data_IF_169416394956
#
_entry.id   IF_169416394956
#
_cell.length_a   1.000
_cell.length_b   1.000
_cell.length_c   1.000
_cell.angle_alpha   90.00
_cell.angle_beta   90.00
_cell.angle_gamma   90.00
#
_symmetry.space_group_name_H-M   'P 1'
#
loop_
_entity.id
_entity.type
_entity.pdbx_description
1 polymer ?
#
# COMPACT_ATOMS: atom_id res chain seq x y z
N UNK A 1 45.84 -30.52 58.23
CA UNK A 1 45.89 -30.74 56.73
C UNK A 1 44.89 -30.14 55.98
N UNK A 2 45.42 -29.43 54.52
CA UNK A 2 45.67 -28.37 53.62
C UNK A 2 44.22 -27.32 53.23
N UNK A 3 44.63 -26.47 53.40
CA UNK A 3 44.14 -25.11 53.19
C UNK A 3 44.17 -25.11 51.29
N UNK A 4 43.37 -25.15 50.44
CA UNK A 4 43.58 -24.57 48.90
C UNK A 4 43.10 -23.39 48.84
N UNK A 5 42.99 -22.09 48.71
CA UNK A 5 42.03 -20.95 48.33
C UNK A 5 42.62 -20.92 46.47
N UNK A 6 41.41 -21.49 45.46
CA UNK A 6 41.80 -20.65 44.11
C UNK A 6 41.35 -19.65 44.22
N UNK A 7 42.82 -18.52 43.99
CA UNK A 7 41.85 -17.40 42.73
C UNK A 7 42.12 -17.58 41.89
N UNK A 8 40.80 -17.32 41.20
CA UNK A 8 40.40 -17.23 39.49
C UNK A 8 40.36 -15.84 38.63
N UNK A 9 41.71 -15.53 38.51
CA UNK A 9 41.60 -13.80 38.08
C UNK A 9 40.64 -13.97 36.32
N UNK A 10 39.69 -13.06 36.70
CA UNK A 10 39.40 -12.99 35.34
C UNK A 10 40.20 -11.80 34.34
N UNK A 11 40.64 -12.41 33.24
CA UNK A 11 40.71 -11.78 32.31
C UNK A 11 39.72 -11.34 31.52
N UNK A 12 39.70 -9.94 31.50
CA UNK A 12 38.75 -8.90 30.67
C UNK A 12 39.32 -9.14 29.12
N UNK A 13 39.27 -9.94 28.13
CA UNK A 13 39.67 -9.45 26.99
C UNK A 13 38.60 -8.17 26.27
N UNK A 14 38.99 -7.18 25.82
CA UNK A 14 38.20 -6.87 25.30
C UNK A 14 38.67 -6.49 23.77
N UNK A 15 37.70 -7.25 22.74
CA UNK A 15 37.29 -7.58 21.80
C UNK A 15 36.92 -6.26 21.17
N UNK A 16 38.17 -5.52 20.59
CA UNK A 16 37.79 -4.57 19.61
C UNK A 16 36.62 -4.66 18.41
N UNK A 17 35.59 -4.56 18.54
CA UNK A 17 34.61 -4.96 17.32
C UNK A 17 34.41 -4.01 15.76
N UNK A 18 35.55 -4.07 15.13
CA UNK A 18 35.55 -3.72 13.95
C UNK A 18 34.65 -3.78 13.36
N UNK A 19 33.50 -2.69 13.28
CA UNK A 19 32.28 -2.57 12.65
C UNK A 19 33.12 -2.05 11.27
N UNK A 20 32.41 -3.00 10.40
CA UNK A 20 33.06 -2.40 8.54
C UNK A 20 32.01 -1.08 8.56
N UNK A 21 32.52 0.04 8.83
CA UNK A 21 32.07 1.16 7.95
C UNK A 21 31.26 1.05 6.58
N UNK A 22 30.23 0.34 6.30
CA UNK A 22 29.29 0.65 5.27
C UNK A 22 30.08 1.91 4.66
N UNK A 23 30.61 1.67 3.10
CA UNK A 23 30.90 2.23 2.33
C UNK A 23 29.43 3.13 1.66
N UNK A 24 29.07 4.17 2.14
CA UNK A 24 28.13 4.61 1.42
C UNK A 24 28.28 4.63 -0.09
N UNK A 25 27.67 3.54 -0.65
CA UNK A 25 27.99 3.40 -1.87
C UNK A 25 27.43 4.54 -3.25
N UNK A 26 27.86 5.78 -3.32
CA UNK A 26 27.59 6.28 -4.29
C UNK A 26 26.35 5.56 -5.41
N UNK A 27 25.09 6.22 -4.88
CA UNK A 27 23.72 5.62 -5.48
C UNK A 27 24.46 5.72 -7.28
N UNK A 28 24.40 4.67 -7.82
CA UNK A 28 24.81 4.32 -9.36
C UNK A 28 23.58 5.37 -10.03
N UNK A 29 23.54 6.16 -11.28
CA UNK A 29 22.22 6.63 -11.44
C UNK A 29 21.40 5.38 -12.15
N UNK A 30 20.28 5.42 -11.05
CA UNK A 30 19.68 4.18 -11.75
C UNK A 30 18.76 4.79 -12.76
N UNK A 31 18.49 3.66 -13.83
CA UNK A 31 17.78 4.18 -14.90
C UNK A 31 16.39 3.08 -14.69
N UNK A 32 15.41 3.59 -14.39
CA UNK A 32 13.83 2.86 -14.10
C UNK A 32 13.96 2.70 -15.67
N UNK A 33 14.15 1.15 -16.08
CA UNK A 33 13.44 0.68 -17.62
C UNK A 33 12.34 -0.22 -17.68
N UNK A 34 11.00 0.64 -18.49
CA UNK A 34 9.70 0.11 -18.53
C UNK A 34 9.97 -1.28 -19.28
N UNK A 35 8.67 -1.79 -18.90
CA UNK A 35 8.62 -3.37 -19.32
C UNK A 35 7.12 -3.61 -19.10
N UNK A 36 6.53 -3.63 -20.57
CA UNK A 36 5.04 -3.67 -20.10
C UNK A 36 4.38 -5.03 -20.39
N UNK A 37 3.35 -4.67 -19.70
CA UNK A 37 2.72 -6.43 -18.86
C UNK A 37 1.20 -6.39 -19.87
N UNK A 38 1.31 -7.83 -19.89
CA UNK A 38 -0.03 -8.04 -21.46
C UNK A 38 -0.92 -8.13 -21.01
N UNK A 39 -2.23 -7.14 -21.68
CA UNK A 39 -3.82 -7.48 -21.06
C UNK A 39 -4.69 -8.10 -22.06
N UNK A 40 -5.66 -8.53 -21.62
CA UNK A 40 -6.57 -8.92 -22.57
C UNK A 40 -7.52 -8.12 -23.56
N UNK A 41 -7.59 -6.63 -23.04
CA UNK A 41 -8.11 -5.45 -23.59
C UNK A 41 -7.28 -4.46 -23.70
N UNK A 42 -7.98 -3.18 -23.68
CA UNK A 42 -7.64 -2.23 -24.29
C UNK A 42 -6.30 -1.34 -23.52
N UNK A 43 -6.78 -1.70 -21.93
CA UNK A 43 -5.59 -0.92 -20.85
C UNK A 43 -6.15 -1.86 -19.79
N UNK A 44 -5.12 -1.48 -18.60
CA UNK A 44 -4.84 -2.00 -16.89
C UNK A 44 -4.66 -1.44 -16.35
N UNK A 45 -4.58 -1.38 -15.06
CA UNK A 45 -3.89 -0.36 -13.82
C UNK A 45 -3.35 -1.52 -12.60
N UNK A 46 -2.23 -2.08 -12.29
CA UNK A 46 -1.90 -2.62 -10.96
C UNK A 46 -2.15 -1.64 -10.07
N UNK A 47 -2.82 -2.37 -9.08
CA UNK A 47 -3.49 -1.75 -7.76
C UNK A 47 -3.12 -2.53 -6.71
N UNK A 48 -2.49 -3.59 -6.66
CA UNK A 48 -1.74 -4.41 -5.78
C UNK A 48 -0.81 -5.65 -6.38
N UNK A 49 0.09 -5.58 -5.08
CA UNK A 49 1.43 -6.60 -5.42
C UNK A 49 1.47 -8.14 -4.52
N UNK A 50 2.13 -8.91 -4.90
CA UNK A 50 1.88 -10.03 -3.71
C UNK A 50 3.45 -9.89 -3.37
N UNK A 51 4.48 -8.85 -3.35
CA UNK A 51 5.19 -8.39 -3.29
C UNK A 51 6.37 -9.29 -3.33
N UNK A 52 5.92 -10.25 -4.22
CA UNK A 52 7.39 -11.59 -4.97
C UNK A 52 7.17 -11.01 -6.50
N UNK A 53 7.29 -9.42 -7.35
CA UNK A 53 6.91 -9.81 -8.77
C UNK A 53 5.89 -10.04 -9.21
N UNK A 54 4.90 -10.24 -8.46
CA UNK A 54 3.32 -10.73 -8.90
C UNK A 54 2.35 -9.28 -8.46
N UNK A 55 1.76 -8.80 -9.62
CA UNK A 55 0.87 -7.64 -9.24
C UNK A 55 -0.64 -7.98 -9.39
N UNK A 56 -2.07 -7.36 -9.37
CA UNK A 56 -3.14 -7.33 -9.29
C UNK A 56 -3.41 -6.07 -9.38
N UNK A 57 -4.75 -6.29 -10.07
CA UNK A 57 -5.45 -4.58 -10.30
C UNK A 57 -6.50 -5.22 -11.35
N UNK A 58 -6.99 -4.52 -12.23
CA UNK A 58 -8.32 -4.23 -13.02
C UNK A 58 -7.56 -4.05 -14.32
N UNK A 59 -8.50 -4.39 -15.45
CA UNK A 59 -7.95 -4.47 -16.96
C UNK A 59 -9.44 -4.48 -17.25
N UNK A 60 -9.41 -4.01 -18.56
CA UNK A 60 -11.01 -3.92 -19.71
C UNK A 60 -10.73 -5.51 -20.17
N UNK A 61 -12.11 -5.62 -20.11
CA UNK A 61 -12.43 -7.67 -21.06
C UNK A 61 -13.18 -7.11 -21.96
N UNK A 62 -13.51 -8.12 -23.05
CA UNK A 62 -14.68 -8.06 -24.10
C UNK A 62 -16.00 -8.12 -23.29
N UNK A 63 -15.97 -7.97 -21.47
CA UNK A 63 -17.15 -8.39 -21.12
C UNK A 63 -17.32 -7.42 -19.89
N UNK A 64 -16.35 -6.14 -20.35
CA UNK A 64 -16.38 -5.04 -19.48
C UNK A 64 -14.89 -5.42 -18.34
N UNK A 65 -14.72 -4.36 -17.34
CA UNK A 65 -13.53 -4.42 -16.45
C UNK A 65 -13.39 -5.79 -15.80
N UNK A 66 -12.55 -6.07 -15.20
CA UNK A 66 -12.29 -7.50 -14.67
C UNK A 66 -10.90 -7.06 -13.75
N UNK A 67 -11.13 -7.91 -12.55
CA UNK A 67 -9.73 -8.41 -11.68
C UNK A 67 -8.77 -9.10 -12.67
N UNK A 68 -7.88 -8.61 -12.86
CA UNK A 68 -6.31 -9.51 -13.38
C UNK A 68 -4.87 -9.48 -12.32
N UNK A 69 -4.70 -10.52 -12.27
CA UNK A 69 -3.31 -11.01 -11.99
C UNK A 69 -2.15 -11.01 -12.81
N UNK A 70 -1.13 -10.82 -12.86
CA UNK A 70 0.16 -10.45 -13.74
C UNK A 70 1.46 -11.34 -12.79
N UNK A 71 1.98 -12.11 -13.08
CA UNK A 71 3.10 -13.31 -12.80
C UNK A 71 3.53 -14.12 -13.86
N UNK A 72 4.87 -13.89 -13.59
CA UNK A 72 6.25 -13.92 -15.10
C UNK A 72 5.94 -13.58 -16.08
N UNK A 73 5.58 -12.38 -16.34
CA UNK A 73 4.83 -11.78 -17.68
C UNK A 73 3.66 -12.66 -18.45
N UNK A 74 2.95 -13.39 -17.58
CA UNK A 74 1.66 -13.67 -18.03
C UNK A 74 0.56 -12.72 -17.17
N UNK A 75 -0.66 -12.97 -17.76
CA UNK A 75 -1.78 -12.70 -16.82
C UNK A 75 -3.15 -13.53 -16.79
N UNK A 76 -3.55 -13.39 -15.57
CA UNK A 76 -5.15 -14.34 -15.34
C UNK A 76 -6.17 -13.68 -14.91
N UNK A 77 -7.21 -13.85 -15.52
CA UNK A 77 -8.89 -12.97 -15.32
C UNK A 77 -9.31 -14.20 -14.38
N UNK A 78 -9.77 -12.91 -13.64
CA UNK A 78 -10.76 -13.33 -12.99
C UNK A 78 -12.17 -13.94 -13.63
N UNK A 79 -13.11 -14.57 -12.64
CA UNK A 79 -14.45 -14.75 -12.89
C UNK A 79 -15.01 -13.78 -11.94
N UNK A 80 -16.26 -12.74 -13.04
CA UNK A 80 -17.02 -11.75 -12.20
C UNK A 80 -17.21 -12.32 -10.95
N UNK A 81 -18.21 -11.30 -10.44
CA UNK A 81 -19.14 -11.91 -9.16
C UNK A 81 -20.71 -11.18 -9.86
N UNK A 82 -21.42 -12.03 -9.98
CA UNK A 82 -23.32 -11.20 -10.25
C UNK A 82 -22.72 -10.40 -11.77
N UNK A 83 -24.07 -9.70 -11.68
CA UNK A 83 -23.72 -8.77 -13.22
C UNK A 83 -23.43 -7.58 -13.32
N UNK A 84 -22.49 -7.53 -14.44
CA UNK A 84 -21.96 -6.43 -14.39
C UNK A 84 -21.45 -5.25 -13.08
N UNK A 85 -20.60 -5.71 -12.47
CA UNK A 85 -19.92 -5.17 -11.20
C UNK A 85 -18.60 -3.98 -11.75
N UNK A 86 -18.18 -3.20 -11.76
CA UNK A 86 -17.36 -2.63 -11.65
C UNK A 86 -16.40 -3.25 -10.17
N UNK A 87 -15.30 -3.06 -10.90
CA UNK A 87 -14.03 -3.75 -9.49
C UNK A 87 -13.02 -3.15 -9.49
N UNK A 88 -12.62 -3.26 -7.91
CA UNK A 88 -11.41 -2.40 -7.11
C UNK A 88 -10.83 -3.74 -6.76
N UNK A 89 -9.00 -3.98 -6.97
CA UNK A 89 -8.77 -4.59 -6.27
C UNK A 89 -7.64 -3.92 -5.19
N UNK A 90 -8.23 -4.21 -4.05
CA UNK A 90 -7.54 -3.65 -3.18
C UNK A 90 -5.90 -4.05 -2.38
N UNK A 91 -5.92 -5.75 -2.10
CA UNK A 91 -4.73 -5.74 -2.27
C UNK A 91 -4.12 -7.55 -2.71
N UNK A 92 -3.04 -7.45 -2.79
CA UNK A 92 -2.63 -9.14 -2.50
C UNK A 92 -1.38 -9.24 -1.58
N UNK A 93 -1.83 -10.96 -1.40
CA UNK A 93 -0.67 -11.43 -0.89
C UNK A 93 -0.15 -12.51 -1.37
N UNK A 94 1.01 -12.64 -0.32
CA UNK A 94 2.68 -13.69 -0.85
C UNK A 94 1.81 -15.03 -1.95
N UNK A 95 1.11 -15.12 -1.23
CA UNK A 95 0.10 -16.78 -1.46
C UNK A 95 -0.54 -16.18 -3.00
N UNK A 96 -0.35 -14.61 -3.33
CA UNK A 96 -1.52 -14.85 -4.46
C UNK A 96 -3.14 -14.47 -4.58
N UNK A 97 -3.61 -14.09 -3.61
CA UNK A 97 -4.41 -13.79 -2.42
C UNK A 97 -5.14 -12.52 -2.83
N UNK A 98 -6.02 -12.51 -3.75
CA UNK A 98 -6.55 -11.38 -4.26
C UNK A 98 -7.82 -10.88 -3.51
N UNK A 99 -7.87 -9.75 -3.12
CA UNK A 99 -9.03 -8.82 -2.07
C UNK A 99 -8.99 -7.54 -3.08
N UNK A 100 -10.65 -7.41 -2.85
CA UNK A 100 -10.87 -6.14 -3.52
C UNK A 100 -12.69 -5.76 -3.26
N UNK A 101 -13.07 -4.92 -3.76
CA UNK A 101 -14.51 -4.53 -3.55
C UNK A 101 -15.36 -4.20 -5.13
N UNK A 102 -16.25 -5.55 -5.45
CA UNK A 102 -17.15 -5.10 -6.44
C UNK A 102 -18.20 -4.21 -6.15
N UNK A 103 -18.39 -3.56 -7.16
CA UNK A 103 -19.54 -2.06 -6.98
C UNK A 103 -20.83 -2.27 -8.09
N UNK A 104 -21.35 -2.40 -7.54
CA UNK A 104 -23.16 -1.86 -8.72
C UNK A 104 -23.95 -0.95 -8.10
N UNK A 105 -23.86 0.13 -9.02
CA UNK A 105 -24.34 1.61 -9.05
C UNK A 105 -25.43 1.42 -10.19
N UNK A 106 -26.62 1.89 -9.52
CA UNK A 106 -27.64 2.20 -10.59
C UNK A 106 -28.72 3.24 -9.52
N UNK A 107 -29.56 3.98 -10.32
CA UNK A 107 -30.20 5.04 -9.82
C UNK A 107 -30.88 4.36 -8.46
N UNK A 108 -30.57 5.00 -7.47
CA UNK A 108 -31.45 4.73 -6.10
C UNK A 108 -31.03 3.51 -5.71
N UNK A 109 -29.93 2.77 -6.10
CA UNK A 109 -28.87 1.23 -5.37
C UNK A 109 -27.57 1.69 -5.78
N UNK A 110 -27.05 1.46 -4.47
CA UNK A 110 -25.27 1.41 -4.60
C UNK A 110 -25.02 -0.23 -3.88
N UNK A 111 -24.63 -1.13 -4.18
CA UNK A 111 -24.19 -2.12 -3.80
C UNK A 111 -22.98 -2.81 -4.11
N UNK A 112 -22.33 -2.62 -2.33
CA UNK A 112 -20.77 -3.14 -2.82
C UNK A 112 -20.32 -4.50 -1.67
N UNK A 113 -19.99 -5.38 -2.58
CA UNK A 113 -19.04 -6.46 -1.98
C UNK A 113 -17.99 -6.81 -1.82
N UNK A 114 -17.73 -6.63 -0.83
CA UNK A 114 -16.18 -7.77 -0.51
C UNK A 114 -15.99 -9.03 -1.44
N UNK A 115 -14.67 -9.30 -1.57
CA UNK A 115 -14.17 -9.94 -2.39
C UNK A 115 -13.23 -10.70 -2.02
N UNK A 116 -12.74 -12.25 -1.88
CA UNK A 116 -11.46 -12.75 -2.37
C UNK A 116 -11.55 -13.67 -3.28
N UNK A 117 -10.04 -13.92 -4.30
CA UNK A 117 -10.12 -14.82 -4.81
C UNK A 117 -9.98 -16.07 -4.09
N UNK A 118 -10.80 -17.72 -4.66
CA UNK A 118 -9.58 -18.64 -4.77
C UNK A 118 -9.76 -19.04 -5.74
N UNK A 119 -8.71 -19.71 -6.40
CA UNK A 119 -7.91 -20.02 -7.67
C UNK A 119 -8.65 -18.91 -8.36
N UNK A 120 -9.23 -18.94 -9.98
CA UNK A 120 -9.65 -17.77 -10.84
C UNK A 120 -11.16 -17.83 -10.69
N UNK A 121 -11.68 -17.91 -9.42
CA UNK A 121 -12.89 -17.47 -9.05
C UNK A 121 -12.59 -16.39 -8.15
N UNK A 122 -13.50 -15.92 -7.83
CA UNK A 122 -13.76 -14.56 -6.84
C UNK A 122 -15.26 -14.90 -5.82
N UNK A 123 -14.79 -15.09 -4.71
CA UNK A 123 -15.51 -15.54 -3.59
C UNK A 123 -16.61 -14.25 -2.84
N UNK A 124 -18.01 -14.26 -2.61
CA UNK A 124 -18.34 -12.90 -1.88
C UNK A 124 -17.97 -13.02 -0.37
N UNK A 125 -17.65 -11.92 0.57
CA UNK A 125 -17.35 -12.31 2.25
C UNK A 125 -18.68 -12.24 2.65
N UNK A 126 -18.76 -12.56 4.03
CA UNK A 126 -19.36 -12.45 4.58
C UNK A 126 -19.77 -11.28 4.96
N UNK A 127 -21.20 -10.76 5.21
CA UNK A 127 -21.37 -8.87 6.16
C UNK A 127 -21.43 -9.40 7.54
N UNK A 128 -20.95 -8.17 8.53
CA UNK A 128 -21.54 -8.35 10.07
C UNK A 128 -22.79 -8.31 10.26
N UNK A 129 -23.79 -9.23 10.98
CA UNK A 129 -25.18 -8.72 11.48
C UNK A 129 -26.03 -8.26 10.54
N UNK A 130 -26.84 -7.42 10.41
CA UNK A 130 -27.70 -6.65 9.63
C UNK A 130 -27.11 -5.49 7.85
N UNK A 131 -25.87 -5.56 8.16
CA UNK A 131 -25.22 -4.45 7.33
C UNK A 131 -25.53 -5.32 5.66
N UNK A 132 -25.77 -4.46 4.69
CA UNK A 132 -26.42 -4.59 3.41
C UNK A 132 -24.89 -4.67 2.75
N UNK A 133 -23.86 -3.66 2.48
CA UNK A 133 -22.77 -3.59 1.85
C UNK A 133 -21.41 -3.94 2.97
N UNK A 134 -20.25 -4.36 1.88
CA UNK A 134 -19.07 -4.85 2.36
C UNK A 134 -18.11 -4.22 1.37
N UNK A 135 -16.66 -3.60 2.01
CA UNK A 135 -15.48 -3.49 1.10
C UNK A 135 -14.26 -4.39 2.03
N UNK A 136 -13.60 -4.70 1.19
CA UNK A 136 -12.25 -4.79 1.56
C UNK A 136 -11.41 -3.84 1.69
N UNK A 137 -10.28 -3.57 2.22
CA UNK A 137 -9.08 -2.39 2.43
C UNK A 137 -7.96 -3.28 1.93
N UNK A 138 -7.17 -4.56 2.56
CA UNK A 138 -6.52 -5.52 2.35
C UNK A 138 -6.23 -6.08 2.75
N UNK A 139 -5.20 -7.53 2.71
CA UNK A 139 -4.54 -8.86 3.37
C UNK A 139 -3.41 -8.51 3.88
N UNK A 140 -3.38 -9.58 4.84
CA UNK A 140 -1.92 -9.67 4.96
C UNK A 140 -1.54 -10.98 4.97
N UNK A 141 -0.07 -11.40 5.07
CA UNK A 141 0.35 -12.41 4.15
C UNK A 141 -0.10 -13.69 5.23
N UNK A 142 -0.91 -13.09 5.89
CA UNK A 142 -1.36 -14.87 6.86
C UNK A 142 -3.21 -15.16 6.28
N UNK A 143 -3.27 -14.19 5.28
CA UNK A 143 -4.28 -13.87 4.34
C UNK A 143 -6.03 -13.79 5.64
N UNK A 144 -5.52 -13.09 6.50
CA UNK A 144 -6.48 -12.01 6.91
C UNK A 144 -6.62 -11.12 6.32
N UNK A 145 -8.36 -10.73 5.82
CA UNK A 145 -8.70 -9.50 5.29
C UNK A 145 -8.83 -8.59 5.72
N UNK A 146 -8.80 -7.29 6.14
CA UNK A 146 -9.32 -6.43 6.74
C UNK A 146 -10.49 -5.30 6.05
N UNK A 147 -11.26 -5.13 6.50
CA UNK A 147 -12.38 -4.15 5.67
C UNK A 147 -13.67 -3.23 6.52
N UNK A 148 -14.45 -3.45 5.57
CA UNK A 148 -15.58 -2.25 6.51
C UNK A 148 -16.87 -3.27 5.86
N UNK A 149 -18.12 -2.87 6.80
CA UNK A 149 -18.83 -3.43 6.51
C UNK A 149 -20.12 -1.75 7.12
N UNK A 150 -21.36 -1.38 6.25
CA UNK A 150 -22.16 -0.35 6.89
C UNK A 150 -23.59 -0.83 5.94
N UNK A 151 -24.28 -0.23 6.50
CA UNK A 151 -25.92 -0.26 5.87
C UNK A 151 -26.14 1.10 4.88
N UNK A 152 -27.69 1.03 4.20
CA UNK A 152 -27.96 1.85 3.67
C UNK A 152 -28.68 3.30 4.63
N UNK A 153 -28.58 3.23 5.52
CA UNK A 153 -28.92 4.32 6.10
C UNK A 153 -27.78 5.19 6.51
N UNK A 154 -26.74 5.64 5.97
CA UNK A 154 -25.62 6.18 6.07
C UNK A 154 -24.60 6.31 7.43
N UNK A 155 -25.04 5.17 8.00
CA UNK A 155 -24.34 4.84 9.32
C UNK A 155 -22.91 4.53 9.34
N UNK A 156 -22.59 4.63 10.87
CA UNK A 156 -20.74 4.27 10.96
C UNK A 156 -20.61 3.16 10.49
N UNK A 157 -19.38 3.51 9.37
CA UNK A 157 -18.34 1.90 8.91
C UNK A 157 -17.87 1.35 10.08
N UNK A 158 -18.34 0.16 10.31
CA UNK A 158 -17.81 -0.85 11.49
C UNK A 158 -16.52 -1.51 10.47
N UNK A 159 -15.28 -1.08 10.98
CA UNK A 159 -14.32 -2.01 10.88
C UNK A 159 -13.87 -3.46 11.32
N UNK A 160 -13.93 -4.25 9.72
CA UNK A 160 -14.12 -5.90 10.29
C UNK A 160 -12.72 -6.38 9.79
N UNK A 161 -12.84 -7.76 9.99
CA UNK A 161 -11.65 -8.63 9.32
C UNK A 161 -12.30 -10.06 9.83
N UNK A 162 -12.27 -10.36 8.42
CA UNK A 162 -12.66 -11.84 7.51
C UNK A 162 -11.25 -12.74 8.15
N UNK A 163 -11.15 -13.40 9.00
CA UNK A 163 -9.95 -14.37 9.40
C UNK A 163 -9.48 -15.39 8.33
N UNK A 164 -8.41 -15.81 8.03
CA UNK A 164 -7.96 -16.62 6.74
C UNK A 164 -8.53 -18.34 7.63
N UNK A 165 -8.10 -18.31 9.06
CA UNK A 165 -8.54 -19.73 9.89
C UNK A 165 -9.45 -19.72 10.21
N UNK A 166 -10.86 -19.30 9.76
CA UNK A 166 -12.09 -18.98 9.95
C UNK A 166 -13.07 -18.94 8.59
N UNK A 167 -12.93 -19.64 7.20
CA UNK A 167 -13.75 -19.36 5.67
C UNK A 167 -15.73 -18.79 6.73
N UNK A 168 -15.72 -17.99 6.21
CA UNK A 168 -17.36 -17.87 6.12
C UNK A 168 -17.71 -16.76 7.34
N UNK A 169 -16.92 -16.32 8.21
CA UNK A 169 -16.87 -15.51 9.71
C UNK A 169 -16.15 -14.38 9.15
N UNK A 170 -17.03 -13.16 9.99
CA UNK A 170 -16.74 -12.17 9.88
C UNK A 170 -16.69 -11.04 11.29
N UNK A 171 -15.56 -10.40 11.70
CA UNK A 171 -15.74 -9.80 13.25
C UNK A 171 -15.26 -8.58 13.14
N UNK A 172 -15.66 -7.70 14.39
CA UNK A 172 -15.50 -6.29 14.66
C UNK A 172 -13.85 -6.48 14.81
N UNK A 173 -13.39 -5.25 14.33
CA UNK A 173 -12.07 -5.13 15.04
C UNK A 173 -11.71 -4.82 15.90
N UNK A 174 -11.17 -5.40 16.89
CA UNK A 174 -11.78 -4.70 18.37
C UNK A 174 -10.25 -3.58 19.01
N UNK A 175 -11.14 -2.84 19.90
CA UNK A 175 -10.41 -1.91 20.35
C UNK A 175 -10.65 -0.30 19.75
N UNK A 176 -11.39 -0.30 19.22
CA UNK A 176 -11.45 0.75 18.06
C UNK A 176 -12.05 1.67 18.59
N UNK A 177 -12.87 1.61 19.78
CA UNK A 177 -13.46 2.57 20.41
C UNK A 177 -13.29 3.23 21.34
N UNK A 178 -13.77 4.71 21.47
CA UNK A 178 -14.36 5.30 21.49
C UNK A 178 -14.82 6.26 19.65
N UNK A 179 -13.27 7.00 19.63
CA UNK A 179 -13.21 8.05 18.38
C UNK A 179 -13.40 7.30 17.04
N UNK A 180 -13.82 8.43 16.12
CA UNK A 180 -14.33 7.62 15.11
C UNK A 180 -12.96 7.39 14.71
N UNK A 181 -12.80 6.27 13.56
CA UNK A 181 -11.46 5.79 12.82
C UNK A 181 -12.05 5.17 12.16
N UNK A 182 -11.21 5.89 10.89
CA UNK A 182 -11.08 5.10 9.02
C UNK A 182 -9.36 4.67 8.94
N UNK A 183 -9.88 3.54 8.58
CA UNK A 183 -8.82 2.42 8.38
C UNK A 183 -8.20 2.82 7.03
N UNK A 184 -6.70 3.13 7.06
CA UNK A 184 -6.17 3.47 5.68
C UNK A 184 -5.35 2.21 4.56
N UNK A 185 -4.98 1.83 5.37
CA UNK A 185 -4.01 0.40 4.78
C UNK A 185 -3.85 -0.96 6.03
N UNK A 186 -3.52 -1.79 5.24
CA UNK A 186 -3.09 -3.11 5.77
C UNK A 186 -1.50 -3.80 5.67
N UNK A 187 -0.90 -3.50 6.71
CA UNK A 187 0.23 -4.18 6.70
C UNK A 187 0.36 -5.68 6.88
N UNK A 188 1.47 -6.31 6.58
CA UNK A 188 1.74 -7.59 6.10
C UNK A 188 1.76 -8.68 7.15
N UNK A 189 1.86 -7.87 8.31
CA UNK A 189 1.45 -8.97 9.87
C UNK A 189 0.29 -8.50 10.46
N UNK A 190 -0.52 -7.91 9.58
CA UNK A 190 -2.23 -7.61 10.03
C UNK A 190 -2.20 -6.64 10.73
N UNK A 191 -1.65 -5.81 10.87
CA UNK A 191 -1.51 -4.31 11.57
C UNK A 191 -2.43 -3.11 11.08
N UNK A 192 -2.82 -2.42 11.48
CA UNK A 192 -3.62 -1.68 10.43
C UNK A 192 -3.81 0.14 10.50
N UNK A 193 -3.05 0.39 9.54
CA UNK A 193 -2.75 2.17 9.75
C UNK A 193 -4.58 2.64 9.75
N UNK A 194 -4.51 3.07 10.82
CA UNK A 194 -5.79 4.15 11.41
C UNK A 194 -5.30 5.83 11.19
N UNK A 195 -6.57 6.50 10.59
CA UNK A 195 -6.40 7.97 10.91
C UNK A 195 -7.94 7.88 11.75
N UNK A 196 -7.24 8.83 12.61
CA UNK A 196 -8.30 9.14 13.67
C UNK A 196 -8.49 10.92 14.01
N UNK A 197 -9.12 10.91 14.91
CA UNK A 197 -8.97 12.54 15.50
C UNK A 197 -7.99 13.19 15.78
N UNK A 198 -7.44 12.54 16.51
CA UNK A 198 -6.30 12.62 17.04
C UNK A 198 -4.91 12.70 16.45
N UNK A 199 -4.92 12.10 14.70
CA UNK A 199 -4.11 11.69 13.80
C UNK A 199 -3.47 10.60 13.09
N UNK A 200 -2.77 10.03 12.74
CA UNK A 200 -2.27 8.94 12.27
C UNK A 200 -2.03 7.62 13.11
N UNK A 201 -2.48 6.59 13.24
CA UNK A 201 -2.42 5.63 14.14
C UNK A 201 -1.65 4.10 13.72
N UNK A 202 -1.48 3.32 14.01
CA UNK A 202 -0.90 1.77 14.51
C UNK A 202 -2.26 1.06 15.00
N UNK A 203 -3.23 0.37 14.57
CA UNK A 203 -3.60 -0.74 15.34
C UNK A 203 -2.82 -2.29 15.24
N UNK A 204 -2.52 -2.69 16.47
CA UNK A 204 -1.65 -4.03 16.42
C UNK A 204 -2.63 -4.81 17.65
N UNK A 205 -3.04 -5.61 17.50
CA UNK A 205 -3.92 -6.71 18.25
C UNK A 205 -4.18 -5.56 19.83
N UNK A 206 -5.70 -4.96 18.86
CA UNK A 206 -6.43 -4.57 20.05
C UNK A 206 -5.18 -3.44 20.74
N UNK A 207 -4.47 -3.10 20.43
CA UNK A 207 -3.18 -1.95 20.90
C UNK A 207 -3.48 -0.63 19.59
N UNK A 208 -3.58 0.70 19.93
CA UNK A 208 -3.62 1.74 19.29
C UNK A 208 -2.04 2.63 19.96
N UNK A 209 -1.61 2.46 18.91
CA UNK A 209 -0.19 3.43 19.23
C UNK A 209 -0.15 4.69 18.05
N UNK A 210 0.14 5.87 18.76
CA UNK A 210 -0.11 6.73 17.82
C UNK A 210 0.92 7.05 17.06
N UNK A 211 1.27 7.61 15.72
CA UNK A 211 2.48 8.05 15.45
C UNK A 211 2.73 9.53 15.75
N UNK A 212 3.92 9.68 15.60
CA UNK A 212 4.36 10.91 15.72
C UNK A 212 4.37 11.94 14.68
N UNK A 213 4.59 13.23 15.13
CA UNK A 213 4.22 14.39 14.02
C UNK A 213 5.35 15.07 14.37
N UNK A 214 5.04 16.50 13.31
CA UNK A 214 6.70 17.33 13.26
C UNK A 214 5.80 18.94 13.51
N UNK A 215 6.29 20.23 14.21
CA UNK A 215 5.82 20.89 13.85
C UNK A 215 5.25 21.53 12.72
N UNK A 216 4.10 22.43 12.76
CA UNK A 216 3.93 22.89 11.08
C UNK A 216 3.21 21.35 10.27
N UNK A 217 3.23 20.46 10.94
CA UNK A 217 2.45 19.38 10.27
C UNK A 217 1.10 19.37 10.35
N UNK A 218 0.24 19.19 9.70
CA UNK A 218 -1.31 19.14 9.75
C UNK A 218 -1.69 18.66 8.79
N UNK A 219 -3.12 17.30 8.94
CA UNK A 219 -4.25 16.85 7.82
C UNK A 219 -3.16 15.55 7.61
N UNK A 220 -2.21 14.88 8.32
CA UNK A 220 -1.81 13.61 8.02
C UNK A 220 -2.37 12.75 6.98
N UNK A 221 -2.31 12.09 5.84
CA UNK A 221 -3.14 10.84 5.28
C UNK A 221 -2.05 9.87 5.38
N UNK A 222 -2.46 8.56 5.65
CA UNK A 222 -1.86 7.14 5.35
C UNK A 222 -1.98 6.67 4.08
N UNK A 223 -1.49 6.40 2.80
CA UNK A 223 -1.68 6.09 1.77
C UNK A 223 -1.04 4.90 1.93
N UNK A 224 0.09 4.33 2.19
CA UNK A 224 1.13 2.84 2.26
C UNK A 224 1.09 2.59 3.62
N UNK A 225 1.35 0.93 3.98
CA UNK A 225 1.43 1.25 5.41
C UNK A 225 2.32 -0.55 4.65
N UNK A 226 4.06 -0.46 5.21
CA UNK A 226 4.19 -2.06 5.27
C UNK A 226 5.61 -1.77 5.91
N UNK A 227 5.81 -3.25 6.94
CA UNK A 227 6.79 -3.32 7.35
C UNK A 227 7.04 -2.26 8.75
N UNK A 228 6.00 -1.86 9.21
CA UNK A 228 5.57 -0.86 10.41
C UNK A 228 6.15 0.28 10.07
N UNK A 229 6.34 0.63 8.36
CA UNK A 229 6.68 1.80 8.05
C UNK A 229 5.51 2.58 6.96
N UNK A 230 5.20 3.80 7.31
CA UNK A 230 3.95 4.29 6.74
C UNK A 230 4.67 5.56 5.69
N UNK A 231 4.01 5.79 4.65
CA UNK A 231 3.92 6.79 4.05
C UNK A 231 2.69 7.61 3.23
N UNK A 232 2.61 8.94 3.04
CA UNK A 232 1.49 9.12 2.90
C UNK A 232 1.54 11.03 2.41
N UNK A 233 0.48 11.38 2.84
CA UNK A 233 0.94 13.05 2.33
C UNK A 233 0.12 13.82 3.84
N UNK A 234 0.76 15.03 3.60
CA UNK A 234 0.00 16.15 4.70
C UNK A 234 0.01 17.39 4.25
N UNK A 235 -0.05 18.68 5.05
CA UNK A 235 0.20 19.75 5.29
C UNK A 235 1.28 20.36 5.68
N UNK A 236 2.62 20.58 4.92
CA UNK A 236 3.38 20.92 6.36
C UNK A 236 4.10 22.58 5.77
N UNK A 237 3.76 23.59 6.97
CA UNK A 237 4.51 24.84 6.19
C UNK A 237 3.62 25.33 5.03
N UNK A 238 2.16 24.97 5.38
CA UNK A 238 1.19 25.52 4.67
C UNK A 238 1.87 24.95 3.12
N UNK A 239 2.77 23.73 2.80
CA UNK A 239 2.97 23.30 1.85
C UNK A 239 2.08 22.15 1.67
N UNK A 240 1.56 20.80 0.73
CA UNK A 240 1.66 20.17 0.83
C UNK A 240 2.55 19.14 0.32
N UNK A 241 2.81 18.16 0.73
CA UNK A 241 4.30 17.14 1.10
C UNK A 241 3.80 16.02 0.75
N UNK A 242 4.81 14.90 0.73
CA UNK A 242 4.82 13.69 0.80
C UNK A 242 5.24 13.30 2.22
N UNK A 243 5.14 12.24 3.24
CA UNK A 243 5.59 12.09 4.42
C UNK A 243 5.73 10.81 4.51
N UNK A 244 6.85 10.56 5.28
CA UNK A 244 7.05 9.11 5.97
C UNK A 244 7.24 9.01 7.17
N UNK A 245 6.72 7.89 7.55
CA UNK A 245 6.99 7.45 9.12
C UNK A 245 7.80 6.20 9.00
N UNK A 246 9.23 6.60 9.89
CA UNK A 246 9.88 5.08 10.09
C UNK A 246 9.26 4.03 11.03
N UNK A 247 9.62 3.08 11.45
CA UNK A 247 9.39 2.32 12.37
C UNK A 247 9.14 2.28 13.77
N UNK A 248 9.69 3.32 14.15
CA UNK A 248 9.44 3.65 15.31
C UNK A 248 8.16 4.71 15.43
N UNK A 249 7.50 5.06 14.39
CA UNK A 249 6.79 5.98 14.08
C UNK A 249 7.24 7.40 14.05
N UNK A 250 8.41 7.85 13.93
CA UNK A 250 9.12 9.18 13.71
C UNK A 250 8.45 9.61 12.34
N UNK A 251 8.06 10.78 12.13
CA UNK A 251 7.56 11.44 11.14
C UNK A 251 8.50 12.15 10.21
N UNK A 252 8.71 12.72 8.86
CA UNK A 252 9.66 12.95 8.05
C UNK A 252 9.04 13.09 7.05
N UNK A 253 9.77 14.82 6.70
CA UNK A 253 8.65 15.51 4.74
C UNK A 253 9.64 14.65 4.05
N UNK A 254 9.19 14.28 3.04
CA UNK A 254 10.12 13.66 1.75
C UNK A 254 10.16 14.76 1.39
N UNK A 255 11.74 14.94 1.11
CA UNK A 255 12.66 16.27 0.04
C UNK A 255 11.85 16.06 -0.81
N UNK A 256 11.50 17.04 -1.92
CA UNK A 256 10.96 17.66 -3.11
C UNK A 256 10.09 16.85 -3.34
N UNK A 257 9.42 16.22 -2.77
CA UNK A 257 7.77 15.57 -2.66
C UNK A 257 6.83 17.03 -3.06
N UNK A 258 5.86 16.60 -3.46
CA UNK A 258 4.76 17.35 -3.35
C UNK A 258 3.30 16.24 -3.67
N UNK A 259 2.15 17.20 -3.31
CA UNK A 259 0.80 16.55 -3.09
C UNK A 259 -0.26 17.22 -3.91
N UNK A 260 -0.57 17.22 -5.13
CA UNK A 260 -1.69 17.65 -5.86
C UNK A 260 -2.87 16.84 -5.88
N UNK A 261 -3.97 16.59 -5.31
CA UNK A 261 -4.94 16.09 -5.25
C UNK A 261 -6.08 15.58 -6.71
N UNK A 262 -5.77 16.96 -7.66
CA UNK A 262 -6.33 17.27 -8.23
C UNK A 262 -6.78 16.46 -9.65
N UNK A 263 -6.26 14.84 -9.87
CA UNK A 263 -5.91 14.67 -10.92
C UNK A 263 -5.94 13.06 -10.50
N UNK A 264 -6.67 12.30 -9.82
CA UNK A 264 -6.88 11.22 -9.58
C UNK A 264 -5.75 9.93 -9.50
N UNK A 265 -4.35 10.89 -9.40
CA UNK A 265 -2.87 9.98 -9.83
C UNK A 265 -2.75 8.91 -8.79
N UNK A 266 -1.71 8.48 -9.39
CA UNK A 266 -1.40 7.10 -8.42
C UNK A 266 -0.76 7.34 -6.94
N UNK A 267 -1.43 6.86 -6.26
CA UNK A 267 -1.00 7.61 -4.37
C UNK A 267 0.60 7.16 -4.30
N UNK A 268 0.81 8.08 -3.08
CA UNK A 268 2.13 7.01 -2.81
C UNK A 268 2.40 5.94 -1.96
N UNK A 269 3.46 5.11 -2.43
CA UNK A 269 3.50 3.79 -1.91
C UNK A 269 4.55 3.84 -1.56
N UNK A 270 4.71 2.57 -0.25
CA UNK A 270 6.35 2.12 0.14
C UNK A 270 6.30 0.33 0.41
N UNK A 271 7.56 -0.12 -0.16
CA UNK A 271 7.99 -1.46 0.26
C UNK A 271 8.26 -1.74 1.80
N UNK A 272 8.74 -3.22 2.09
CA UNK A 272 8.80 -3.70 3.21
C UNK A 272 10.80 -3.22 3.49
N UNK A 273 11.01 -2.71 2.71
CA UNK A 273 12.42 -2.28 2.65
C UNK A 273 13.06 -0.26 2.43
N UNK A 274 11.37 0.05 2.77
CA UNK A 274 11.25 1.64 2.75
C UNK A 274 11.67 2.07 1.61
N UNK A 275 11.73 1.41 -0.07
CA UNK A 275 11.62 1.85 -1.23
C UNK A 275 10.15 3.11 -1.36
N UNK A 276 10.66 4.06 -2.13
CA UNK A 276 9.15 4.77 -2.03
C UNK A 276 8.73 5.35 -3.44
N UNK A 277 7.68 5.38 -3.84
CA UNK A 277 7.43 5.89 -4.79
C UNK A 277 6.26 7.10 -4.61
N UNK A 278 6.04 8.49 -5.14
CA UNK A 278 5.14 9.37 -5.03
C UNK A 278 5.23 10.50 -5.96
N UNK A 279 4.71 11.57 -5.86
CA UNK A 279 4.90 13.00 -6.73
C UNK A 279 5.83 13.31 -6.02
N UNK A 280 6.26 14.15 -7.05
CA UNK A 280 7.29 15.72 -6.87
C UNK A 280 7.38 16.78 -6.90
N UNK A 281 7.74 17.42 -6.50
CA UNK A 281 7.68 18.93 -6.29
C UNK A 281 7.85 20.09 -7.88
N UNK A 282 7.49 21.64 -7.69
CA UNK A 282 7.52 22.21 -9.07
C UNK A 282 9.04 22.66 -9.35
N UNK A 283 9.81 22.59 -8.71
CA UNK A 283 11.88 23.15 -8.70
C UNK A 283 12.43 21.79 -9.43
N UNK A 284 12.10 20.58 -9.55
CA UNK A 284 12.68 19.18 -9.81
C UNK A 284 11.65 18.80 -11.07
N UNK A 285 11.36 19.89 -12.02
CA UNK A 285 10.37 19.23 -13.32
C UNK A 285 8.82 19.35 -12.97
N UNK A 286 8.31 20.23 -12.11
CA UNK A 286 6.75 20.41 -12.19
C UNK A 286 6.36 21.69 -12.16
N UNK A 287 5.35 22.16 -13.10
CA UNK A 287 4.66 23.19 -12.87
C UNK A 287 3.77 22.82 -13.84
N UNK A 288 2.30 22.72 -13.14
CA UNK A 288 0.80 22.77 -13.53
C UNK A 288 -0.16 21.88 -13.31
N UNK A 289 -1.32 22.11 -13.20
CA UNK A 289 -2.42 21.26 -13.13
C UNK A 289 -2.60 19.89 -14.48
N UNK A 290 -1.35 20.02 -14.82
CA UNK A 290 -1.07 18.60 -15.79
C UNK A 290 -0.13 17.79 -15.07
N UNK A 291 0.19 17.87 -14.36
CA UNK A 291 0.98 16.97 -13.20
C UNK A 291 2.18 16.53 -13.61
N UNK A 292 3.18 16.50 -12.63
CA UNK A 292 4.54 16.87 -13.18
C UNK A 292 5.54 15.63 -12.39
N UNK A 293 5.41 13.99 -12.98
CA UNK A 293 6.41 13.26 -12.41
C UNK A 293 6.48 12.78 -10.88
N UNK A 294 7.27 11.82 -11.31
CA UNK A 294 7.38 10.67 -9.88
C UNK A 294 8.71 10.83 -9.41
N UNK A 295 8.69 10.66 -8.19
CA UNK A 295 10.45 10.94 -7.73
C UNK A 295 10.12 9.33 -6.67
N UNK A 296 11.20 8.79 -6.54
CA UNK A 296 11.83 7.66 -5.82
C UNK A 296 12.53 7.87 -4.39
N UNK A 297 12.46 7.13 -2.92
CA UNK A 297 12.81 7.60 -1.75
C UNK A 297 13.17 6.17 -1.67
N UNK A 298 14.22 6.16 -0.75
CA UNK A 298 14.74 4.86 0.25
C UNK A 298 15.07 5.57 1.29
N UNK A 299 14.09 5.19 2.56
CA UNK A 299 13.89 5.30 3.91
C UNK A 299 13.94 6.67 4.12
N UNK A 300 13.12 7.46 3.29
CA UNK A 300 12.72 9.00 3.46
C UNK A 300 14.09 10.06 2.51
N UNK A 301 14.90 9.25 2.48
CA UNK A 301 16.06 10.34 1.01
C UNK A 301 15.75 9.99 0.02
N UNK A 302 15.75 11.39 -0.92
CA UNK A 302 15.41 10.98 -2.24
C UNK A 302 16.82 10.27 -3.13
N UNK A 303 16.13 9.23 -4.22
CA UNK A 303 17.06 8.83 -4.75
C UNK A 303 17.35 9.15 -5.91
N UNK A 304 15.97 9.51 -6.89
CA UNK A 304 15.91 9.54 -8.33
C UNK A 304 14.62 10.07 -8.79
N UNK A 305 14.58 11.13 -10.31
CA UNK A 305 12.97 10.67 -10.60
C UNK A 305 13.01 9.39 -10.90
N UNK A 306 11.41 9.12 -11.14
CA UNK A 306 10.71 7.57 -11.99
C UNK A 306 10.58 7.99 -13.44
N UNK A 307 10.92 6.89 -13.82
CA UNK A 307 10.80 6.70 -15.43
C UNK A 307 10.59 8.01 -16.51
N UNK A 308 9.73 7.87 -17.37
CA UNK A 308 9.36 9.10 -17.85
C UNK A 308 8.37 10.24 -17.37
N UNK A 309 9.12 10.85 -16.86
CA UNK A 309 7.52 11.55 -15.96
C UNK A 309 6.53 12.28 -16.27
N UNK A 310 6.67 12.54 -17.64
CA UNK A 310 5.07 12.78 -18.69
C UNK A 310 4.40 11.26 -18.74
N UNK A 311 4.95 10.27 -18.90
CA UNK A 311 3.80 9.00 -19.12
C UNK A 311 3.65 8.20 -17.96
N UNK A 312 4.62 8.03 -17.26
CA UNK A 312 4.73 6.92 -16.31
C UNK A 312 4.09 6.99 -14.50
N UNK A 313 3.56 6.08 -14.73
CA UNK A 313 2.52 6.37 -13.31
C UNK A 313 2.53 5.08 -12.58
N UNK A 314 3.66 5.38 -11.25
CA UNK A 314 3.91 3.99 -10.46
C UNK A 314 2.64 3.88 -9.35
N UNK A 315 2.05 3.03 -9.23
CA UNK A 315 1.12 2.47 -8.89
C UNK A 315 1.61 1.58 -7.30
N UNK A 316 2.12 0.53 -7.49
CA UNK A 316 2.55 -0.39 -6.65
C UNK A 316 4.08 -0.96 -6.67
N UNK A 317 4.69 -0.97 -5.17
CA UNK A 317 6.07 -1.28 -5.41
C UNK A 317 6.26 -2.53 -5.02
N UNK A 318 6.89 -4.01 -5.56
CA UNK A 318 7.66 -5.01 -5.07
C UNK A 318 8.47 -4.75 -3.71
N UNK A 319 8.66 -6.02 -3.19
CA UNK A 319 9.89 -5.94 -1.99
C UNK A 319 11.54 -6.07 -2.84
N UNK A 320 11.42 -6.77 -3.91
CA UNK A 320 12.25 -6.85 -4.96
C UNK A 320 12.61 -5.74 -5.41
N UNK A 321 11.98 -4.67 -5.49
CA UNK A 321 12.35 -3.45 -5.86
C UNK A 321 11.43 -3.35 -7.45
N UNK A 322 11.03 -4.08 -7.62
CA UNK A 322 10.12 -3.95 -9.04
C UNK A 322 8.94 -2.83 -8.77
N UNK A 323 8.65 -2.14 -9.23
CA UNK A 323 7.56 -0.61 -9.42
C UNK A 323 6.52 -1.39 -10.77
N UNK A 324 5.15 -1.58 -10.35
CA UNK A 324 4.57 -1.27 -11.14
C UNK A 324 3.43 -0.02 -11.06
N UNK A 325 2.87 -0.26 -12.17
CA UNK A 325 1.85 1.21 -12.57
C UNK A 325 1.44 1.11 -13.98
N UNK A 326 0.37 2.29 -14.97
CA UNK A 326 0.61 2.65 -15.55
C UNK A 326 1.39 3.71 -16.89
N UNK A 327 1.70 3.07 -18.06
CA UNK A 327 1.84 4.15 -18.88
C UNK A 327 0.74 4.59 -19.66
N UNK A 328 0.44 6.12 -19.41
CA UNK A 328 -0.34 7.10 -20.45
C UNK A 328 -0.08 6.63 -22.35
N UNK A 329 -0.69 6.35 -23.14
CA UNK A 329 -0.62 6.50 -24.32
C UNK A 329 -1.29 7.95 -24.52
N UNK A 330 -1.21 8.31 -26.20
CA UNK A 330 -1.87 9.73 -26.76
C UNK A 330 -3.20 10.04 -26.32
N UNK A 331 -3.73 8.85 -26.38
CA UNK A 331 -5.17 8.96 -26.28
C UNK A 331 -5.88 8.63 -24.62
N UNK A 332 -4.57 8.70 -24.11
CA UNK A 332 -4.95 8.64 -22.42
C UNK A 332 -5.08 7.56 -21.62
N UNK A 333 -5.29 6.40 -22.81
CA UNK A 333 -5.30 5.14 -21.99
C UNK A 333 -4.06 4.78 -21.36
N UNK A 334 -4.69 4.17 -20.41
CA UNK A 334 -3.10 3.22 -19.41
C UNK A 334 -2.86 2.21 -19.59
N UNK A 335 -2.12 1.69 -20.57
CA UNK A 335 -1.20 0.46 -20.48
C UNK A 335 -0.44 0.30 -19.12
N UNK A 336 -0.33 -1.25 -18.46
CA UNK A 336 0.33 -1.87 -17.64
C UNK A 336 1.46 -2.28 -17.77
N UNK A 337 2.48 -1.44 -16.68
CA UNK A 337 3.96 -1.59 -17.09
C UNK A 337 4.52 -1.71 -15.81
N UNK A 338 5.55 -2.87 -15.71
CA UNK A 338 6.59 -2.57 -14.45
C UNK A 338 7.60 -1.75 -14.78
N UNK A 339 8.54 -1.44 -13.82
CA UNK A 339 9.77 -1.10 -14.14
C UNK A 339 11.07 -1.28 -12.78
N UNK A 340 12.54 -1.62 -13.45
CA UNK A 340 13.45 -2.07 -12.37
C UNK A 340 14.42 -0.77 -12.34
N UNK A 341 14.85 -0.70 -11.62
CA UNK A 341 16.32 -0.27 -11.60
C UNK A 341 17.66 -0.79 -12.19
N UNK A 342 18.63 -0.62 -13.46
CA UNK A 342 19.44 -1.01 -13.57
C UNK A 342 20.25 -0.07 -14.08
#
# INVERSE_FOLDING_TARGET
MHRYRLLGGALLVAAALLVPASAASAAAACTWRPTALPVPGRGGLPTATDHQGGFAGVADTADGQRPIAWKNGAYSVFSGIGDRLGYEVAGENRAGTIVGTARVSFPGVSVSRAFRSRGDVLEELPKLGNNTKAAALGINDAGDITGYVWGDSGGLTTVVRWPAAQPGTVTALPGLAPDPTQPQAVDEDGSVLLLRDSGLAIWRAGTITRLGTLPGLRFPAGRAFSNGRVAGDATYNDKKVGVYWDQQGAAHVLPKSSYNLSNGNPQIDINRDGLITGRIDEAHGGNDSNGTGYGVWQQGAWVSNFGDITRDLPSRIGDDGTVAGARADSDGTYHPYTWRCS
#
